data_IF_194422187981
#
_entry.id   IF_194422187981
#
_cell.length_a   1.000
_cell.length_b   1.000
_cell.length_c   1.000
_cell.angle_alpha   90.00
_cell.angle_beta   90.00
_cell.angle_gamma   90.00
#
_symmetry.space_group_name_H-M   'P 1'
#
loop_
_entity.id
_entity.type
_entity.pdbx_description
1 polymer ?
#
# COMPACT_ATOMS: atom_id res chain seq x y z
N UNK A 1 23.72 65.67 28.60
CA UNK A 1 23.37 65.06 27.41
C UNK A 1 24.56 63.65 28.09
N UNK A 2 23.79 62.35 28.33
CA UNK A 2 24.28 61.10 28.74
C UNK A 2 23.78 60.16 27.23
N UNK A 3 24.96 59.80 27.24
CA UNK A 3 25.01 58.89 25.59
C UNK A 3 24.91 57.81 26.37
N UNK A 4 23.67 56.99 25.57
CA UNK A 4 23.46 55.57 26.33
C UNK A 4 24.31 54.06 25.59
N UNK A 5 25.33 53.29 25.76
CA UNK A 5 25.85 52.00 25.06
C UNK A 5 24.81 51.27 25.14
N UNK A 6 24.97 50.83 24.19
CA UNK A 6 23.99 49.58 23.65
C UNK A 6 25.21 48.29 23.54
N UNK A 7 24.26 47.47 24.05
CA UNK A 7 25.04 46.27 24.18
C UNK A 7 24.06 44.99 23.02
N UNK A 8 25.33 44.84 22.18
CA UNK A 8 24.31 43.86 21.61
C UNK A 8 24.03 42.25 21.51
N UNK A 9 23.02 42.26 21.09
CA UNK A 9 22.09 41.05 21.49
C UNK A 9 22.63 39.88 20.79
N UNK A 10 23.22 39.57 21.08
CA UNK A 10 23.56 37.64 20.51
C UNK A 10 22.69 36.94 20.51
N UNK A 11 21.89 36.95 19.42
CA UNK A 11 21.18 35.52 19.53
C UNK A 11 22.01 34.20 18.71
N UNK A 12 21.92 33.42 19.63
CA UNK A 12 22.22 31.93 19.64
C UNK A 12 21.95 31.39 18.43
N UNK A 13 21.64 31.02 17.60
CA UNK A 13 21.31 30.15 16.59
C UNK A 13 21.94 28.69 16.73
N UNK A 14 21.15 27.87 17.85
CA UNK A 14 21.53 26.22 17.97
C UNK A 14 21.09 25.81 16.54
N UNK A 15 21.68 25.34 15.64
CA UNK A 15 21.51 24.51 14.54
C UNK A 15 21.07 23.00 15.29
N UNK A 16 19.77 22.63 15.24
CA UNK A 16 19.01 21.37 15.49
C UNK A 16 19.44 20.79 14.42
N UNK A 17 20.36 19.70 14.48
CA UNK A 17 20.38 18.62 13.50
C UNK A 17 19.68 17.76 13.52
N UNK A 18 18.63 17.92 12.75
CA UNK A 18 17.59 16.59 12.37
C UNK A 18 18.35 15.27 11.91
N UNK A 19 18.57 14.31 13.27
CA UNK A 19 19.01 12.91 12.44
C UNK A 19 18.03 12.05 11.74
N UNK A 20 18.25 12.59 10.51
CA UNK A 20 17.82 11.55 9.27
C UNK A 20 17.92 9.58 9.51
N UNK A 21 17.25 9.35 10.04
CA UNK A 21 17.66 8.01 10.03
C UNK A 21 17.96 7.55 9.27
N UNK A 22 19.01 7.07 8.36
CA UNK A 22 19.35 6.57 6.91
C UNK A 22 18.82 4.94 7.48
N UNK A 23 17.94 4.85 5.74
CA UNK A 23 17.28 4.04 5.33
C UNK A 23 17.94 2.35 4.66
N UNK A 24 18.17 1.73 4.77
CA UNK A 24 18.71 0.85 3.96
C UNK A 24 18.92 0.77 3.40
N UNK A 25 19.79 0.12 2.08
CA UNK A 25 19.80 -0.39 0.77
C UNK A 25 19.08 -1.22 0.29
N UNK A 26 18.13 -0.77 -0.70
CA UNK A 26 17.12 -2.17 -1.20
C UNK A 26 17.72 -3.23 -1.94
N UNK A 27 17.72 -4.10 -1.97
CA UNK A 27 16.13 -4.22 -1.74
C UNK A 27 16.46 -5.15 -0.40
N UNK A 28 14.71 -5.00 0.47
CA UNK A 28 15.05 -5.64 2.06
C UNK A 28 13.60 -5.54 2.35
N UNK A 29 13.45 -6.66 3.01
CA UNK A 29 11.83 -6.92 3.94
C UNK A 29 11.80 -5.59 5.22
N UNK A 30 10.45 -5.23 4.73
CA UNK A 30 10.15 -4.52 5.76
C UNK A 30 8.45 -4.96 5.98
N UNK A 31 8.41 -4.27 7.65
CA UNK A 31 6.47 -4.39 8.10
C UNK A 31 5.97 -3.71 8.15
N UNK A 32 5.03 -3.65 8.25
CA UNK A 32 3.71 -2.50 7.97
C UNK A 32 3.22 -1.99 9.61
N UNK A 33 3.08 -1.11 9.93
CA UNK A 33 3.21 -0.75 11.09
C UNK A 33 1.89 0.38 11.40
N UNK A 34 1.49 0.55 10.83
CA UNK A 34 -0.02 1.20 10.51
C UNK A 34 -1.17 0.20 10.27
N UNK A 35 -2.20 0.41 11.07
CA UNK A 35 -3.43 -0.67 11.15
C UNK A 35 -4.04 -1.17 9.57
N UNK A 36 -3.87 -0.35 8.50
CA UNK A 36 -4.53 -0.35 6.88
C UNK A 36 -3.68 0.32 6.23
N UNK A 37 -2.53 -0.03 5.00
CA UNK A 37 -2.03 1.11 4.00
C UNK A 37 -2.79 0.92 2.91
N UNK A 38 -2.91 1.75 1.71
CA UNK A 38 -3.32 1.66 0.81
C UNK A 38 -2.05 1.45 -0.27
N UNK A 39 -2.33 0.16 -0.83
CA UNK A 39 -0.99 0.27 -2.32
C UNK A 39 -1.36 1.01 -3.43
N UNK A 40 -1.04 1.23 -4.23
CA UNK A 40 -1.21 2.01 -5.28
C UNK A 40 -0.59 1.86 -6.75
N UNK A 41 -1.28 2.21 -7.29
CA UNK A 41 -0.49 1.47 -8.55
C UNK A 41 0.67 2.34 -9.34
N UNK A 42 1.36 3.83 -8.52
CA UNK A 42 2.13 4.76 -8.38
C UNK A 42 2.52 5.52 -7.24
N UNK A 43 3.70 6.37 -7.29
CA UNK A 43 3.74 7.17 -6.12
C UNK A 43 3.81 8.66 -5.98
N UNK A 44 2.50 8.73 -5.51
CA UNK A 44 1.11 9.71 -5.11
C UNK A 44 0.39 9.36 -4.64
N UNK A 45 -0.52 10.13 -4.76
CA UNK A 45 -2.37 9.77 -3.74
C UNK A 45 -3.11 10.52 -4.81
N UNK A 46 -3.05 11.63 -5.67
CA UNK A 46 -4.10 12.50 -6.32
C UNK A 46 -3.79 11.48 -7.70
N UNK A 47 -2.72 11.18 -8.31
CA UNK A 47 -2.69 10.36 -9.81
C UNK A 47 -2.55 9.02 -10.22
N UNK A 48 -2.44 8.48 -8.29
CA UNK A 48 -2.39 7.14 -8.80
C UNK A 48 -3.57 6.12 -7.88
N UNK A 49 -4.13 5.75 -8.52
CA UNK A 49 -5.49 4.97 -7.65
C UNK A 49 -4.73 3.61 -6.56
N UNK A 50 -6.12 3.35 -5.44
CA UNK A 50 -5.36 2.18 -4.60
C UNK A 50 -5.87 0.75 -5.39
N UNK A 51 -5.17 -0.13 -5.35
CA UNK A 51 -4.84 -1.10 -5.63
C UNK A 51 -4.99 -2.22 -5.28
N UNK A 52 -4.87 -2.00 -3.79
CA UNK A 52 -5.07 -3.09 -2.62
C UNK A 52 -5.13 -2.72 -1.09
N UNK A 53 -4.84 -3.39 0.11
CA UNK A 53 -4.39 -3.11 1.49
C UNK A 53 -3.83 -4.18 1.67
N UNK A 54 -3.19 -3.40 2.65
CA UNK A 54 -2.13 -4.14 3.82
C UNK A 54 -2.61 -3.37 5.10
N UNK A 55 -2.48 -4.84 5.78
CA UNK A 55 -2.39 -4.57 7.09
C UNK A 55 -1.39 -4.87 8.37
N UNK A 56 -1.37 -4.18 9.23
CA UNK A 56 0.05 -4.48 10.07
C UNK A 56 -0.03 -5.62 10.62
N UNK A 57 1.52 -5.64 10.50
CA UNK A 57 2.17 -7.26 10.69
C UNK A 57 2.32 -7.50 9.06
N UNK A 58 2.13 -7.32 8.25
CA UNK A 58 2.19 -7.67 6.93
C UNK A 58 3.75 -7.33 6.70
N UNK A 59 4.20 -8.25 5.40
CA UNK A 59 5.56 -8.01 5.10
C UNK A 59 5.29 -7.57 3.80
N UNK A 60 6.38 -6.73 3.39
CA UNK A 60 6.77 -6.50 1.87
C UNK A 60 8.29 -6.68 1.64
N UNK A 61 8.51 -6.72 0.57
CA UNK A 61 9.58 -6.39 0.15
C UNK A 61 9.85 -5.18 -0.39
N UNK A 62 10.71 -3.99 -0.15
CA UNK A 62 11.03 -3.00 -0.55
C UNK A 62 12.15 -2.91 -1.64
N UNK A 63 11.94 -2.89 -3.22
CA UNK A 63 12.74 -2.49 -3.99
C UNK A 63 13.60 -1.13 -4.54
N UNK A 64 12.25 -0.22 -4.01
CA UNK A 64 13.12 1.05 -4.27
C UNK A 64 12.43 2.30 -3.46
N UNK A 65 13.70 3.23 -2.97
CA UNK A 65 12.81 4.62 -2.32
C UNK A 65 12.50 5.71 -3.26
N UNK A 66 11.61 6.11 -3.74
CA UNK A 66 10.83 7.29 -4.51
C UNK A 66 10.90 7.99 -3.91
N UNK A 67 11.37 9.50 -4.99
CA UNK A 67 10.50 10.67 -4.17
C UNK A 67 9.64 11.19 -3.34
N UNK A 68 9.26 11.96 -2.53
CA UNK A 68 8.23 12.49 -2.07
C UNK A 68 8.02 10.92 -0.66
N UNK A 69 8.47 10.18 -0.52
CA UNK A 69 8.46 9.28 0.89
C UNK A 69 7.89 8.01 0.49
N UNK A 70 7.74 7.59 -1.33
CA UNK A 70 7.07 6.71 -1.26
C UNK A 70 8.22 5.13 -1.62
N UNK A 71 7.80 3.82 -1.46
CA UNK A 71 8.75 3.20 -1.42
C UNK A 71 7.42 1.95 -2.85
N UNK A 72 8.68 1.70 -3.67
CA UNK A 72 8.29 0.84 -4.42
C UNK A 72 8.63 -0.59 -3.76
N UNK A 73 7.64 -1.54 -4.12
CA UNK A 73 7.39 -3.32 -3.46
C UNK A 73 7.18 -4.25 -4.04
N UNK A 74 7.87 -4.89 -4.16
CA UNK A 74 6.83 -6.44 -4.91
C UNK A 74 5.21 -5.69 -4.61
N UNK A 75 4.90 -6.59 -5.83
CA UNK A 75 2.95 -6.48 -6.26
C UNK A 75 2.52 -7.81 -4.41
N UNK A 76 1.92 -7.17 -3.78
CA UNK A 76 1.76 -7.90 -2.44
C UNK A 76 0.33 -9.37 -3.55
N UNK A 77 0.10 -10.41 -2.38
CA UNK A 77 -0.50 -11.15 -2.90
C UNK A 77 -2.05 -10.56 -3.01
N UNK A 78 -2.85 -11.09 -4.12
CA UNK A 78 -3.57 -10.16 -4.87
C UNK A 78 -3.72 -9.38 -6.04
N UNK A 79 -2.74 -8.51 -6.10
CA UNK A 79 -1.75 -8.18 -7.06
C UNK A 79 -2.11 -8.19 -8.88
N UNK A 80 -2.69 -7.77 -9.37
CA UNK A 80 -2.82 -8.60 -10.99
C UNK A 80 -3.25 -7.42 -12.15
N UNK A 81 -2.79 -7.52 -13.40
CA UNK A 81 -3.06 -7.08 -14.73
C UNK A 81 -4.16 -7.18 -15.48
N UNK A 82 -4.61 -6.29 -16.24
CA UNK A 82 -4.89 -6.60 -17.28
C UNK A 82 -4.70 -6.21 -18.48
N UNK A 83 -4.85 -7.47 -19.33
CA UNK A 83 -4.62 -7.59 -21.21
C UNK A 83 -5.42 -7.97 -21.89
N UNK A 84 -5.97 -7.05 -23.03
CA UNK A 84 -7.11 -7.34 -23.97
C UNK A 84 -6.58 -9.06 -24.72
N UNK A 85 -7.43 -10.17 -24.16
CA UNK A 85 -7.33 -11.32 -25.19
C UNK A 85 -6.79 -11.65 -26.37
N UNK A 86 -7.16 -10.08 -27.66
CA UNK A 86 -6.71 -10.79 -28.59
C UNK A 86 -4.85 -10.68 -28.68
N UNK A 87 -4.06 -9.93 -27.23
CA UNK A 87 -2.76 -10.16 -27.64
C UNK A 87 -2.11 -11.32 -26.52
N UNK A 88 -2.66 -12.02 -26.24
CA UNK A 88 -2.01 -13.15 -25.63
C UNK A 88 -2.84 -14.45 -26.25
N UNK A 89 -1.95 -15.66 -26.79
CA UNK A 89 -1.81 -16.86 -26.75
C UNK A 89 -1.67 -17.53 -26.26
N UNK A 90 -3.43 -18.15 -25.58
CA UNK A 90 -3.37 -19.23 -24.60
C UNK A 90 -1.93 -20.81 -25.02
N UNK A 91 -1.21 -20.92 -24.07
CA UNK A 91 -0.42 -22.07 -24.01
C UNK A 91 -1.34 -23.30 -23.43
N UNK A 92 -0.45 -24.10 -22.72
CA UNK A 92 -1.08 -25.14 -21.54
C UNK A 92 -1.16 -24.70 -20.24
N UNK A 93 -2.25 -25.13 -19.86
CA UNK A 93 -2.96 -24.94 -18.70
C UNK A 93 -3.09 -23.73 -18.11
N UNK A 94 -3.65 -22.73 -17.21
CA UNK A 94 -3.01 -21.05 -17.10
C UNK A 94 -2.05 -20.15 -17.45
N UNK A 95 -1.69 -20.43 -18.81
CA UNK A 95 -0.26 -19.83 -19.58
C UNK A 95 -0.82 -19.14 -20.55
N UNK A 96 -0.23 -17.93 -21.29
CA UNK A 96 -0.36 -17.61 -22.65
C UNK A 96 0.85 -16.60 -22.62
N UNK A 97 1.28 -16.27 -23.80
CA UNK A 97 2.36 -15.74 -24.14
C UNK A 97 1.68 -14.49 -24.88
N UNK A 98 2.31 -13.43 -24.30
CA UNK A 98 1.91 -12.27 -25.59
C UNK A 98 2.78 -12.22 -27.15
N UNK A 99 1.62 -11.76 -27.92
CA UNK A 99 1.79 -11.86 -29.27
C UNK A 99 2.38 -10.53 -29.93
N UNK A 100 1.94 -9.67 -28.99
CA UNK A 100 2.65 -8.47 -29.80
C UNK A 100 2.96 -7.20 -28.69
N UNK A 101 3.57 -6.50 -29.07
CA UNK A 101 4.22 -5.52 -27.82
C UNK A 101 2.60 -4.37 -27.32
N UNK A 102 2.83 -4.62 -26.40
CA UNK A 102 1.38 -4.05 -25.96
C UNK A 102 1.65 -3.17 -24.23
N UNK A 103 0.05 -2.90 -23.50
CA UNK A 103 0.52 -2.68 -22.38
C UNK A 103 -0.64 -3.43 -21.25
N UNK A 104 -0.03 -3.98 -20.29
CA UNK A 104 -0.92 -4.45 -19.06
C UNK A 104 -1.01 -3.09 -18.36
N UNK A 105 -3.02 -3.20 -18.27
CA UNK A 105 -3.28 -2.33 -17.38
C UNK A 105 -3.31 -2.95 -15.94
N UNK A 106 -2.77 -1.96 -14.43
CA UNK A 106 -2.78 -2.38 -13.74
C UNK A 106 -4.12 -2.14 -12.73
N UNK A 107 -4.32 -3.47 -12.21
CA UNK A 107 -5.41 -3.89 -11.54
C UNK A 107 -5.62 -3.32 -10.26
N UNK A 108 -6.90 -3.49 -9.62
CA UNK A 108 -7.25 -2.69 -8.68
C UNK A 108 -8.25 -3.61 -7.97
N UNK A 109 -8.20 -4.43 -6.82
CA UNK A 109 -9.20 -4.94 -5.92
C UNK A 109 -10.08 -3.85 -5.21
N UNK A 110 -9.83 -2.46 -4.66
CA UNK A 110 -10.55 -1.64 -4.15
C UNK A 110 -11.68 -0.44 -4.87
N UNK A 111 -11.74 -0.72 -6.29
CA UNK A 111 -12.52 -0.25 -7.26
C UNK A 111 -12.28 -0.21 -8.66
N UNK A 112 -13.43 0.37 -9.42
CA UNK A 112 -13.25 0.58 -10.78
C UNK A 112 -12.09 1.67 -10.73
N UNK A 113 -11.13 1.35 -12.32
CA UNK A 113 -9.90 1.76 -12.47
C UNK A 113 -9.97 2.70 -14.00
N UNK A 114 -10.96 3.80 -14.15
CA UNK A 114 -11.38 4.39 -15.40
C UNK A 114 -9.99 4.80 -15.82
N UNK A 115 -8.86 5.31 -16.08
CA UNK A 115 -7.54 5.52 -16.53
C UNK A 115 -6.30 4.79 -15.50
N UNK A 116 -6.65 3.48 -15.87
CA UNK A 116 -5.55 2.29 -15.54
C UNK A 116 -4.23 2.95 -15.57
N UNK A 117 -3.24 2.90 -14.74
CA UNK A 117 -1.92 3.06 -15.27
C UNK A 117 -1.72 1.90 -16.01
N UNK A 118 0.02 1.89 -16.77
CA UNK A 118 -0.08 0.99 -17.99
C UNK A 118 1.53 0.67 -17.99
N UNK A 119 1.57 -1.09 -17.94
CA UNK A 119 2.75 -1.44 -17.97
C UNK A 119 3.10 -1.85 -19.41
N UNK A 120 4.70 -1.53 -20.13
CA UNK A 120 5.27 -2.13 -21.02
C UNK A 120 4.93 -3.80 -21.00
N UNK A 121 4.62 -4.14 -21.65
CA UNK A 121 4.77 -5.58 -22.25
C UNK A 121 5.77 -6.29 -23.78
N UNK A 122 6.43 -6.87 -23.81
CA UNK A 122 6.83 -7.23 -24.96
C UNK A 122 6.49 -8.49 -25.84
N UNK A 123 5.95 -8.47 -26.66
CA UNK A 123 5.72 -9.89 -27.61
C UNK A 123 6.96 -11.21 -26.60
N UNK A 124 6.74 -12.08 -26.74
CA UNK A 124 7.14 -13.11 -26.50
C UNK A 124 7.10 -13.02 -24.67
N UNK A 125 6.96 -12.28 -23.84
CA UNK A 125 6.66 -12.68 -22.53
C UNK A 125 5.22 -14.00 -22.03
N UNK A 126 5.88 -14.21 -21.68
CA UNK A 126 4.87 -15.87 -20.69
C UNK A 126 4.13 -14.88 -19.65
N UNK A 127 2.87 -14.85 -19.47
CA UNK A 127 1.75 -14.56 -18.35
C UNK A 127 1.29 -15.72 -18.18
N UNK A 128 0.82 -15.82 -16.69
CA UNK A 128 -0.19 -16.42 -15.65
C UNK A 128 -1.45 -15.98 -16.13
N UNK A 129 -2.73 -16.52 -16.19
CA UNK A 129 -3.97 -16.19 -16.97
C UNK A 129 -4.76 -16.72 -15.54
N UNK A 130 -5.32 -15.70 -14.60
CA UNK A 130 -5.71 -15.81 -13.51
C UNK A 130 -7.60 -15.79 -13.45
N UNK A 131 -7.86 -15.44 -14.67
CA UNK A 131 -8.81 -15.17 -14.83
C UNK A 131 -9.49 -14.88 -16.31
N UNK A 132 -10.81 -14.43 -16.90
CA UNK A 132 -11.08 -13.98 -17.91
C UNK A 132 -12.53 -12.76 -17.67
N UNK A 133 -12.30 -11.31 -17.80
CA UNK A 133 -13.51 -10.82 -17.91
C UNK A 133 -13.74 -9.66 -18.73
N UNK A 134 -15.21 -9.43 -18.92
CA UNK A 134 -15.19 -8.59 -20.38
C UNK A 134 -15.44 -6.87 -19.04
N UNK A 135 -14.45 -6.26 -19.84
CA UNK A 135 -14.10 -5.09 -18.86
C UNK A 135 -14.40 -3.27 -19.84
N UNK A 136 -15.25 -2.72 -18.98
CA UNK A 136 -16.07 -1.68 -19.77
C UNK A 136 -14.83 -0.88 -20.04
N UNK A 137 -14.65 -0.36 -21.16
CA UNK A 137 -13.69 0.93 -21.74
C UNK A 137 -14.64 2.19 -22.20
N UNK A 138 -14.22 3.22 -22.25
CA UNK A 138 -14.29 4.33 -23.08
C UNK A 138 -14.72 4.11 -24.93
N UNK A 139 -14.18 3.18 -25.38
CA UNK A 139 -14.17 2.50 -26.82
C UNK A 139 -15.45 1.07 -26.79
N UNK A 140 -16.28 0.89 -25.69
CA UNK A 140 -16.66 -0.20 -25.29
C UNK A 140 -16.13 -1.15 -24.39
N UNK A 141 -17.11 -2.52 -24.40
CA UNK A 141 -16.82 -3.53 -23.34
C UNK A 141 -15.66 -4.09 -24.47
N UNK A 142 -14.43 -4.49 -23.80
CA UNK A 142 -13.26 -4.99 -24.29
C UNK A 142 -13.29 -6.75 -23.21
N UNK A 143 -13.13 -7.97 -24.38
CA UNK A 143 -12.65 -9.37 -23.10
C UNK A 143 -11.08 -9.21 -22.82
N UNK A 144 -10.85 -8.96 -21.46
CA UNK A 144 -9.43 -9.37 -21.13
C UNK A 144 -8.98 -10.34 -20.05
N UNK A 145 -8.01 -10.64 -20.14
CA UNK A 145 -7.49 -11.78 -19.20
C UNK A 145 -6.77 -10.90 -18.15
N UNK A 146 -7.33 -11.31 -17.18
CA UNK A 146 -6.80 -11.25 -15.42
C UNK A 146 -5.41 -11.57 -15.38
N UNK A 147 -4.32 -11.25 -15.37
CA UNK A 147 -2.97 -11.90 -15.45
C UNK A 147 -2.31 -11.58 -14.23
N UNK A 148 -1.37 -12.50 -13.48
CA UNK A 148 -0.85 -12.39 -12.36
C UNK A 148 0.65 -10.94 -13.02
N UNK A 149 0.84 -10.03 -11.71
CA UNK A 149 1.57 -9.00 -12.23
C UNK A 149 2.99 -9.47 -12.76
N UNK A 150 3.48 -8.83 -13.32
CA UNK A 150 4.58 -8.78 -14.75
C UNK A 150 6.12 -9.30 -13.69
N UNK A 151 6.88 -10.04 -14.39
CA UNK A 151 8.40 -9.58 -13.47
C UNK A 151 8.71 -8.08 -13.44
N UNK A 152 9.30 -8.02 -12.29
CA UNK A 152 9.74 -6.47 -12.19
C UNK A 152 8.96 -5.33 -11.88
N UNK A 153 7.67 -5.44 -11.79
CA UNK A 153 6.29 -5.24 -11.45
C UNK A 153 6.33 -4.16 -10.24
N UNK A 154 6.21 -3.25 -10.04
CA UNK A 154 6.10 -2.38 -8.34
C UNK A 154 4.87 -2.39 -8.44
N UNK A 155 4.54 -2.10 -6.93
CA UNK A 155 3.71 -1.07 -6.19
C UNK A 155 4.24 -0.49 -5.54
N UNK A 156 3.15 0.62 -4.88
CA UNK A 156 4.19 1.74 -4.13
C UNK A 156 2.87 2.34 -2.52
N UNK A 157 3.89 2.06 -1.57
CA UNK A 157 3.20 2.59 -0.67
C UNK A 157 4.00 3.68 -0.01
N UNK A 158 3.36 4.30 1.19
CA UNK A 158 4.01 5.57 2.03
C UNK A 158 4.99 4.65 2.64
N UNK A 159 6.77 5.22 2.51
CA UNK A 159 7.50 4.74 3.26
C UNK A 159 7.45 4.78 4.81
N UNK A 160 6.89 5.59 4.99
CA UNK A 160 6.68 6.01 6.45
C UNK A 160 5.43 4.57 7.45
N UNK A 161 5.05 4.04 6.25
CA UNK A 161 4.09 3.40 7.04
C UNK A 161 4.45 1.85 7.16
N UNK A 162 5.66 1.54 7.17
CA UNK A 162 6.45 0.68 7.11
C UNK A 162 7.96 0.65 8.09
N UNK A 163 8.29 -0.16 8.55
CA UNK A 163 9.68 -0.12 9.33
C UNK A 163 10.64 -1.62 8.63
N UNK A 164 11.86 -1.29 8.41
CA UNK A 164 12.75 -2.62 8.26
C UNK A 164 12.74 -3.44 9.41
N UNK A 165 12.30 -4.72 8.87
CA UNK A 165 12.13 -6.07 9.45
C UNK A 165 13.52 -6.39 10.90
N UNK A 166 14.79 -5.61 9.79
CA UNK A 166 15.57 -6.21 10.89
C UNK A 166 15.89 -4.96 11.81
N UNK A 167 14.82 -3.76 12.35
CA UNK A 167 14.43 -2.87 13.16
C UNK A 167 13.52 -3.43 13.98
N UNK A 168 12.77 -3.76 13.10
CA UNK A 168 10.81 -4.23 13.73
C UNK A 168 11.80 -5.36 15.07
N UNK A 169 12.13 -6.22 14.83
CA UNK A 169 12.56 -7.08 16.07
C UNK A 169 13.14 -6.57 16.46
N UNK A 170 14.09 -5.82 17.19
CA UNK A 170 14.93 -5.39 18.17
C UNK A 170 13.39 -4.28 18.82
N UNK A 171 12.40 -3.74 18.44
CA UNK A 171 11.32 -2.69 19.24
C UNK A 171 10.72 -4.18 19.18
N UNK A 172 10.50 -4.89 19.04
CA UNK A 172 9.43 -6.30 19.87
C UNK A 172 10.07 -7.21 20.64
N UNK A 173 11.60 -6.76 20.76
CA UNK A 173 12.53 -6.96 21.38
C UNK A 173 12.40 -6.21 22.63
N UNK A 174 12.56 -5.27 22.64
CA UNK A 174 12.87 -3.76 24.06
C UNK A 174 11.28 -3.77 24.54
N UNK A 175 9.71 -4.38 24.20
CA UNK A 175 8.98 -4.11 24.85
C UNK A 175 9.18 -5.15 25.64
N UNK A 176 8.82 -4.59 26.92
CA UNK A 176 8.41 -5.62 28.48
C UNK A 176 7.50 -6.78 28.17
N UNK A 177 7.59 -7.82 27.67
CA UNK A 177 6.53 -8.80 28.01
C UNK A 177 5.63 -8.50 29.60
N UNK A 178 4.78 -7.68 29.49
CA UNK A 178 3.71 -7.39 29.90
C UNK A 178 2.54 -7.06 29.40
N UNK A 179 1.82 -7.99 28.81
CA UNK A 179 0.45 -8.28 28.65
C UNK A 179 -0.03 -9.66 29.02
N UNK A 180 -0.02 -9.86 30.26
CA UNK A 180 -0.76 -11.61 30.58
C UNK A 180 -1.88 -10.80 30.58
N UNK A 181 -2.42 -11.62 29.61
CA UNK A 181 -4.19 -11.99 29.72
C UNK A 181 -4.65 -11.27 30.55
N UNK A 182 -5.56 -9.82 30.02
CA UNK A 182 -6.63 -9.26 30.47
C UNK A 182 -7.69 -10.04 30.17
N UNK A 183 -8.07 -10.75 31.65
CA UNK A 183 -9.54 -11.46 31.70
C UNK A 183 -10.32 -10.31 31.08
N UNK A 184 -11.42 -11.41 30.36
CA UNK A 184 -12.68 -11.08 30.47
C UNK A 184 -13.35 -9.84 31.27
N UNK A 185 -13.64 -8.62 31.06
CA UNK A 185 -14.70 -8.02 31.83
C UNK A 185 -16.18 -8.71 31.72
N UNK A 186 -16.80 -8.14 32.91
CA UNK A 186 -17.91 -8.89 33.07
C UNK A 186 -18.68 -8.26 32.37
N UNK A 187 -19.73 -9.14 31.60
CA UNK A 187 -20.73 -8.33 30.78
C UNK A 187 -21.76 -7.40 31.77
N UNK A 188 -21.84 -6.09 30.92
CA UNK A 188 -23.57 -5.28 31.31
C UNK A 188 -24.57 -6.26 31.50
N UNK A 189 -25.14 -6.45 32.67
CA UNK A 189 -26.10 -6.80 32.69
C UNK A 189 -27.58 -6.10 32.00
N UNK A 190 -28.29 -6.40 31.57
CA UNK A 190 -29.39 -6.45 30.95
C UNK A 190 -30.49 -5.73 31.24
N UNK A 191 -30.28 -4.41 30.56
CA UNK A 191 -31.49 -2.90 31.40
C UNK A 191 -32.32 -3.39 30.21
N UNK A 192 -33.45 -3.61 31.48
CA UNK A 192 -34.45 -3.53 31.31
C UNK A 192 -35.85 -2.25 30.96
N UNK A 193 -36.12 -2.55 29.95
CA UNK A 193 -36.85 -1.20 29.59
C UNK A 193 -37.97 -1.01 30.29
N UNK A 194 -38.49 0.19 31.13
CA UNK A 194 -39.95 0.85 31.76
C UNK A 194 -40.30 0.86 30.35
N UNK A 195 -41.45 0.10 30.50
CA UNK A 195 -42.60 0.97 29.67
C UNK A 195 -43.84 2.01 30.06
N UNK A 196 -43.98 2.73 29.15
CA UNK A 196 -44.61 4.26 29.72
C UNK A 196 -46.05 3.95 30.54
N UNK A 197 -45.85 4.94 31.61
CA UNK A 197 -47.23 4.33 32.79
C UNK A 197 -48.13 4.65 31.32
N UNK A 198 -49.51 3.86 31.86
CA UNK A 198 -50.75 4.31 31.76
C UNK A 198 -51.33 4.71 33.11
N UNK A 199 -51.97 6.47 32.89
CA UNK A 199 -52.64 6.96 34.18
C UNK A 199 -54.67 6.37 33.66
N UNK A 200 -55.22 5.95 34.34
CA UNK A 200 -56.55 5.59 34.14
C UNK A 200 -57.33 6.49 34.66
N UNK A 201 -58.20 6.40 33.64
CA UNK A 201 -59.98 7.25 34.36
C UNK A 201 -60.65 6.63 34.34
#
# INVERSE_FOLDING_TARGET
>A
MPLVRYLPWGVLLAWAAAVQAELPHTPYEAIVVQDEVLVRSGPGKQMYYATGKLKRGDRVMVRRHDPGGWFAIDPPPGSFGWIATEFVRRTEGNRGVVTANNFVRVGSEVGEVPDAVRHLVAAGQEVEILGEQTVPTSRGPVRMYKIAPLPGEHRWIPGAAVVPASKYRKIAQDQPKSSARAAPLPSPAPQTKKGPSLVPR
#
